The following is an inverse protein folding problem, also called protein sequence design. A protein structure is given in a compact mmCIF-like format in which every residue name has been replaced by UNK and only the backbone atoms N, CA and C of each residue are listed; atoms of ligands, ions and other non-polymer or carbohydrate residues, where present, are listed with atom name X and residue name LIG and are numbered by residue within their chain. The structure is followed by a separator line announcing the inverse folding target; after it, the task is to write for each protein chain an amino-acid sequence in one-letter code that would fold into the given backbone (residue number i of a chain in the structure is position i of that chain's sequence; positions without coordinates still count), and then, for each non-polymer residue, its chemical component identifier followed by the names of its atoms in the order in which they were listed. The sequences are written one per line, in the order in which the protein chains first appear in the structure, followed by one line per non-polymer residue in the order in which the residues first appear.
data_IF_643780701175
#
_entry.id   IF_643780701175
#
_cell.length_a   1.000
_cell.length_b   1.000
_cell.length_c   1.000
_cell.angle_alpha   90.00
_cell.angle_beta   90.00
_cell.angle_gamma   90.00
#
_symmetry.space_group_name_H-M   'P 1'
#
loop_
_entity.id
_entity.type
_entity.pdbx_description
1 polymer ?
#
# COMPACT_ATOMS: atom_id res chain seq x y z
N UNK A 1 8.10 19.63 -9.56
CA UNK A 1 6.58 19.62 -9.72
C UNK A 1 5.41 19.61 -8.21
N UNK A 2 4.83 20.76 -8.22
CA UNK A 2 4.02 20.83 -7.41
C UNK A 2 3.28 19.74 -6.80
N UNK A 3 2.87 19.63 -5.64
CA UNK A 3 2.30 18.55 -4.94
C UNK A 3 0.70 17.58 -6.04
N UNK A 4 0.58 16.59 -5.82
CA UNK A 4 -0.60 15.96 -6.93
C UNK A 4 -1.69 16.75 -6.67
N UNK A 5 -2.42 17.35 -7.71
CA UNK A 5 -3.44 17.59 -7.35
C UNK A 5 -4.95 16.67 -7.69
N UNK A 6 -6.06 16.72 -7.59
CA UNK A 6 -7.21 16.51 -7.63
C UNK A 6 -7.29 15.41 -9.06
N UNK A 7 -6.90 16.00 -9.96
CA UNK A 7 -6.46 16.09 -11.49
C UNK A 7 -5.75 15.19 -11.50
N UNK A 8 -4.21 14.86 -10.79
CA UNK A 8 -3.21 14.16 -10.94
C UNK A 8 -3.82 12.24 -10.20
N UNK A 9 -5.05 12.63 -9.60
CA UNK A 9 -5.22 11.64 -8.40
C UNK A 9 -6.67 11.04 -9.21
N UNK A 10 -6.70 11.58 -10.63
CA UNK A 10 -8.05 10.99 -11.87
C UNK A 10 -7.08 10.29 -12.89
N UNK A 11 -6.08 10.44 -12.71
CA UNK A 11 -5.15 10.03 -13.74
C UNK A 11 -4.32 8.42 -13.09
N UNK A 12 -4.37 7.70 -13.79
CA UNK A 12 -3.76 6.29 -13.86
C UNK A 12 -2.49 6.26 -13.64
N UNK A 13 -1.96 5.74 -12.13
CA UNK A 13 -0.18 5.66 -11.97
C UNK A 13 0.00 4.31 -12.96
N UNK A 14 1.36 4.04 -12.92
CA UNK A 14 1.63 3.06 -14.19
C UNK A 14 1.02 1.64 -13.12
N UNK A 15 0.74 1.80 -11.85
CA UNK A 15 0.49 0.46 -11.10
C UNK A 15 -0.90 0.29 -11.29
N UNK A 16 -1.98 1.64 -11.50
CA UNK A 16 -3.34 1.38 -11.51
C UNK A 16 -3.79 1.14 -12.74
N UNK A 17 -2.69 0.75 -13.60
CA UNK A 17 -3.42 0.95 -15.18
C UNK A 17 -3.72 -0.36 -15.59
N UNK A 18 -5.31 -0.43 -16.26
CA UNK A 18 -5.86 -1.75 -16.25
C UNK A 18 -5.04 -2.15 -17.97
N UNK A 19 -4.85 -1.04 -18.43
CA UNK A 19 -3.96 -1.36 -19.92
C UNK A 19 -5.37 -1.86 -20.98
N UNK A 20 -4.99 -3.29 -21.67
CA UNK A 20 -6.05 -3.44 -22.70
C UNK A 20 -7.54 -4.38 -21.90
N UNK A 21 -7.83 -3.93 -20.48
CA UNK A 21 -8.52 -4.13 -19.76
C UNK A 21 -9.53 -2.72 -19.38
N UNK A 22 -9.07 -1.54 -20.27
CA UNK A 22 -9.79 -0.49 -19.86
C UNK A 22 -11.02 -0.50 -20.14
N UNK A 23 -11.55 -1.10 -21.41
CA UNK A 23 -12.92 -1.17 -22.01
C UNK A 23 -13.68 -1.91 -21.13
N UNK A 24 -13.47 -2.81 -20.32
CA UNK A 24 -14.02 -3.57 -19.47
C UNK A 24 -14.23 -2.78 -17.74
N UNK A 25 -13.08 -1.95 -17.50
CA UNK A 25 -13.45 -1.27 -16.57
C UNK A 25 -13.94 0.24 -16.67
N UNK A 26 -14.88 0.70 -17.84
CA UNK A 26 -15.57 1.92 -18.19
C UNK A 26 -16.56 1.11 -17.99
N UNK A 27 -17.59 -0.01 -17.77
CA UNK A 27 -18.00 -0.72 -17.96
C UNK A 27 -18.56 -1.16 -16.41
N UNK A 28 -17.80 -0.92 -15.48
CA UNK A 28 -17.87 -1.64 -13.79
C UNK A 28 -18.47 -0.07 -13.55
N UNK A 29 -19.25 -0.15 -12.41
CA UNK A 29 -19.73 0.87 -11.41
C UNK A 29 -18.60 1.49 -10.96
N UNK A 30 -18.97 2.85 -10.21
CA UNK A 30 -17.87 3.38 -8.77
C UNK A 30 -18.86 3.11 -8.26
N UNK A 31 -19.82 2.67 -7.56
CA UNK A 31 -20.51 2.66 -6.67
C UNK A 31 -19.42 1.66 -5.66
N UNK A 32 -19.26 1.89 -4.30
CA UNK A 32 -18.60 1.15 -3.34
C UNK A 32 -19.10 -0.09 -2.98
N UNK A 33 -20.01 -0.10 -2.75
CA UNK A 33 -20.19 -2.04 -3.14
C UNK A 33 -19.82 -2.70 -3.92
N UNK A 34 -20.23 -2.12 -4.89
CA UNK A 34 -19.85 -3.01 -6.31
C UNK A 34 -18.79 -3.04 -6.54
N UNK A 35 -17.62 -1.57 -6.20
CA UNK A 35 -16.35 -2.01 -6.05
C UNK A 35 -15.37 -3.18 -4.98
N UNK A 36 -16.34 -3.44 -4.05
CA UNK A 36 -15.83 -4.14 -3.38
C UNK A 36 -16.13 -5.64 -3.49
N UNK A 37 -17.68 -5.68 -4.23
CA UNK A 37 -18.01 -7.43 -4.73
C UNK A 37 -16.88 -7.41 -6.06
N UNK A 38 -16.51 -6.42 -7.03
CA UNK A 38 -15.68 -6.85 -8.13
C UNK A 38 -14.03 -6.89 -7.29
N UNK A 39 -13.38 -6.11 -6.59
CA UNK A 39 -12.07 -6.81 -5.84
C UNK A 39 -12.21 -7.45 -5.35
N UNK A 40 -13.33 -8.28 -4.62
CA UNK A 40 -13.36 -9.84 -4.09
C UNK A 40 -13.82 -10.79 -4.57
N UNK A 41 -14.25 -10.07 -6.24
CA UNK A 41 -14.11 -11.54 -7.33
C UNK A 41 -12.96 -11.84 -7.91
N UNK A 42 -12.23 -10.79 -8.03
CA UNK A 42 -10.86 -10.74 -8.56
C UNK A 42 -9.63 -11.15 -8.13
N UNK A 43 -9.33 -10.05 -6.46
CA UNK A 43 -8.28 -11.14 -5.23
C UNK A 43 -9.08 -11.98 -4.31
N UNK A 44 -8.22 -13.03 -3.77
CA UNK A 44 -8.52 -13.22 -2.34
C UNK A 44 -7.40 -12.94 -1.55
N UNK A 45 -7.30 -12.83 -0.57
CA UNK A 45 -6.44 -12.14 0.24
C UNK A 45 -5.26 -13.35 0.93
N UNK A 46 -4.03 -13.59 0.46
CA UNK A 46 -3.23 -14.83 0.81
C UNK A 46 -3.28 -15.01 2.27
N UNK A 47 -3.35 -14.30 2.72
CA UNK A 47 -3.14 -14.84 4.66
C UNK A 47 -4.72 -14.61 5.24
N UNK A 48 -5.50 -14.31 4.79
CA UNK A 48 -7.16 -14.10 5.51
C UNK A 48 -7.96 -15.46 5.06
N UNK A 49 -7.60 -16.20 5.97
CA UNK A 49 -8.06 -18.27 6.34
C UNK A 49 -8.90 -18.25 5.45
N UNK A 50 -8.68 -19.35 4.61
CA UNK A 50 -9.55 -20.13 3.17
C UNK A 50 -8.58 -21.30 2.92
N UNK A 51 -9.03 -22.22 1.81
CA UNK A 51 -7.87 -23.07 1.65
C UNK A 51 -6.93 -22.17 0.74
N UNK A 52 -6.09 -24.12 1.42
CA UNK A 52 -4.60 -23.30 0.98
C UNK A 52 -4.27 -22.81 -0.65
N UNK A 53 -3.45 -22.13 -1.51
CA UNK A 53 -3.39 -21.36 -2.16
C UNK A 53 -2.95 -22.49 -3.20
N UNK A 54 -3.11 -22.35 -4.34
CA UNK A 54 -2.78 -23.38 -5.46
C UNK A 54 -1.44 -23.17 -5.73
N UNK A 55 -0.30 -23.98 -6.24
CA UNK A 55 1.16 -23.33 -7.10
C UNK A 55 0.92 -22.33 -7.59
N UNK A 56 -0.15 -22.18 -8.78
CA UNK A 56 -0.11 -21.05 -9.25
C UNK A 56 -0.49 -19.87 -8.51
N UNK A 57 -1.22 -20.08 -7.59
CA UNK A 57 -1.47 -18.76 -6.88
C UNK A 57 -0.54 -18.33 -6.02
N UNK A 58 0.48 -19.51 -5.91
CA UNK A 58 1.72 -18.75 -4.56
C UNK A 58 2.53 -17.89 -5.32
N UNK A 59 2.35 -17.59 -6.70
CA UNK A 59 3.28 -16.35 -7.45
C UNK A 59 2.75 -15.29 -7.55
N UNK A 60 1.60 -15.60 -6.91
CA UNK A 60 0.91 -14.12 -7.53
C UNK A 60 0.70 -13.01 -6.40
N UNK A 61 1.35 -13.58 -5.63
CA UNK A 61 1.63 -12.07 -4.43
C UNK A 61 2.30 -10.86 -4.78
N UNK A 62 3.40 -11.15 -5.69
CA UNK A 62 4.26 -10.31 -6.23
C UNK A 62 4.15 -9.59 -7.52
N UNK A 63 2.44 -9.43 -7.70
CA UNK A 63 2.01 -8.91 -9.12
C UNK A 63 1.98 -7.59 -8.67
N UNK A 64 2.74 -6.75 -9.19
CA UNK A 64 2.80 -5.19 -8.93
C UNK A 64 1.67 -3.96 -9.83
N UNK A 65 1.48 -4.84 -10.96
CA UNK A 65 0.72 -4.09 -11.51
C UNK A 65 -0.37 -4.35 -11.79
N UNK A 66 -1.51 -3.54 -11.91
CA UNK A 66 -2.78 -4.00 -12.25
C UNK A 66 -3.16 -5.01 -13.16
N UNK A 67 -2.49 -4.60 -14.82
CA UNK A 67 -2.56 -5.18 -15.99
C UNK A 67 -2.35 -6.85 -15.22
N UNK A 68 -1.15 -6.77 -14.74
CA UNK A 68 -0.57 -8.33 -14.38
C UNK A 68 -1.35 -8.98 -13.46
N UNK A 69 -2.10 -8.11 -12.56
CA UNK A 69 -3.21 -9.13 -11.85
C UNK A 69 -4.50 -9.51 -12.61
N UNK A 70 -5.09 -8.16 -13.32
CA UNK A 70 -5.98 -8.86 -14.48
C UNK A 70 -5.89 -10.10 -15.38
N UNK A 71 -4.54 -9.91 -15.83
CA UNK A 71 -4.58 -10.89 -16.88
C UNK A 71 -4.12 -12.21 -16.42
N UNK A 72 -3.54 -12.46 -14.99
CA UNK A 72 -3.27 -13.68 -14.24
C UNK A 72 -4.85 -14.10 -14.09
N UNK A 73 -5.74 -12.92 -13.89
CA UNK A 73 -7.66 -13.22 -13.22
C UNK A 73 -7.94 -13.50 -14.78
N UNK A 74 -7.94 -13.27 -15.92
CA UNK A 74 -8.47 -13.69 -17.18
C UNK A 74 -7.88 -15.23 -17.76
N UNK A 75 -6.97 -15.21 -17.07
CA UNK A 75 -6.61 -16.57 -17.78
C UNK A 75 -6.62 -17.40 -16.98
N UNK A 76 -7.19 -17.71 -16.04
CA UNK A 76 -7.75 -18.22 -14.78
C UNK A 76 -9.51 -18.92 -15.09
N UNK A 77 -10.13 -17.84 -15.31
CA UNK A 77 -11.77 -17.57 -15.50
C UNK A 77 -11.83 -15.85 -16.18
N UNK A 78 -13.19 -15.96 -16.99
CA UNK A 78 -13.62 -14.21 -17.58
C UNK A 78 -13.44 -13.44 -16.70
N UNK A 79 -13.03 -11.57 -16.57
CA UNK A 79 -13.42 -11.30 -15.95
C UNK A 79 -14.61 -10.37 -14.97
N UNK A 80 -15.73 -10.66 -15.97
CA UNK A 80 -17.29 -10.82 -15.88
C UNK A 80 -18.03 -11.79 -15.46
N UNK A 81 -17.30 -13.32 -15.30
CA UNK A 81 -17.47 -14.35 -14.32
C UNK A 81 -17.41 -14.55 -12.98
N UNK A 82 -18.31 -15.25 -12.32
CA UNK A 82 -18.36 -16.28 -11.59
C UNK A 82 -16.17 -16.79 -10.88
N UNK A 83 -16.00 -16.30 -10.11
CA UNK A 83 -14.77 -17.56 -10.03
C UNK A 83 -14.56 -18.34 -8.46
N UNK A 84 -14.42 -19.36 -8.79
CA UNK A 84 -13.90 -20.13 -7.36
C UNK A 84 -12.27 -19.72 -7.08
N UNK A 85 -12.52 -19.71 -5.76
CA UNK A 85 -10.94 -19.87 -4.71
C UNK A 85 -10.05 -19.79 -5.76
N UNK A 86 -9.92 -20.90 -6.26
CA UNK A 86 -8.45 -21.45 -7.41
C UNK A 86 -8.39 -20.19 -8.68
N UNK A 87 -9.32 -19.43 -8.64
CA UNK A 87 -9.37 -18.87 -9.90
C UNK A 87 -8.88 -17.85 -9.89
N UNK A 88 -9.46 -17.36 -8.56
CA UNK A 88 -8.93 -16.01 -8.25
C UNK A 88 -7.21 -15.81 -7.75
N UNK A 89 -7.02 -14.50 -7.73
CA UNK A 89 -5.50 -14.01 -7.71
C UNK A 89 -5.12 -14.04 -6.30
N UNK A 90 -4.07 -14.36 -5.62
CA UNK A 90 -3.39 -14.26 -4.40
C UNK A 90 -3.06 -12.85 -4.40
N UNK A 91 -3.55 -11.65 -3.51
CA UNK A 91 -2.82 -10.58 -3.13
C UNK A 91 -3.38 -10.10 -1.71
N UNK A 92 -3.04 -9.19 -1.57
CA UNK A 92 -3.35 -8.45 -0.28
C UNK A 92 -4.37 -6.83 -0.56
N UNK A 93 -4.66 -6.46 0.92
CA UNK A 93 -5.76 -5.30 0.78
C UNK A 93 -4.89 -4.11 -0.14
N UNK A 94 -3.38 -3.99 -0.73
CA UNK A 94 -3.17 -3.16 -1.39
C UNK A 94 -3.58 -3.70 -2.79
N UNK A 95 -3.93 -4.80 -3.72
CA UNK A 95 -4.33 -5.35 -4.46
C UNK A 95 -6.07 -4.84 -4.92
N UNK A 96 -6.60 -5.34 -3.68
CA UNK A 96 -8.11 -5.06 -3.56
C UNK A 96 -8.62 -3.60 -3.75
N UNK A 97 -7.66 -2.54 -2.99
CA UNK A 97 -7.78 -1.02 -3.15
C UNK A 97 -7.01 -1.11 -4.67
N UNK A 98 -6.46 -1.49 -5.28
CA UNK A 98 -5.50 -1.03 -6.62
C UNK A 98 -6.50 -1.41 -7.95
N UNK A 99 -7.47 -2.18 -7.47
CA UNK A 99 -8.95 -2.40 -8.38
C UNK A 99 -9.91 -1.73 -8.61
N UNK A 100 -10.15 -1.53 -6.56
CA UNK A 100 -10.72 0.00 -6.39
C UNK A 100 -10.65 1.31 -7.33
N UNK A 101 -9.31 1.58 -6.97
CA UNK A 101 -8.61 2.70 -7.81
C UNK A 101 -8.66 2.84 -9.33
N UNK A 102 -8.08 1.76 -9.62
CA UNK A 102 -8.62 1.47 -11.34
C UNK A 102 -9.48 1.85 -11.89
N UNK A 103 -10.81 1.47 -11.28
CA UNK A 103 -11.98 1.77 -12.18
C UNK A 103 -12.70 3.12 -11.49
N UNK A 104 -12.16 3.58 -10.44
CA UNK A 104 -12.21 5.11 -10.13
C UNK A 104 -11.53 5.74 -11.05
N UNK A 105 -10.20 6.05 -11.52
CA UNK A 105 -9.82 6.83 -12.85
C UNK A 105 -10.02 6.30 -13.44
N UNK A 106 -10.57 5.05 -13.95
CA UNK A 106 -10.87 5.30 -15.50
C UNK A 106 -12.75 5.75 -15.72
N UNK A 107 -12.92 6.18 -14.86
CA UNK A 107 -14.05 6.78 -14.36
C UNK A 107 -14.17 8.44 -14.43
N UNK A 108 -12.40 8.86 -14.24
CA UNK A 108 -12.18 10.29 -14.14
C UNK A 108 -12.04 10.36 -12.28
N UNK A 109 -12.46 10.15 -11.54
CA UNK A 109 -12.99 9.89 -10.16
C UNK A 109 -11.67 10.46 -9.29
N UNK A 110 -11.50 11.38 -8.72
CA UNK A 110 -9.61 11.51 -8.01
C UNK A 110 -10.02 10.26 -7.28
N UNK A 111 -8.93 9.59 -6.78
CA UNK A 111 -8.65 8.27 -5.84
C UNK A 111 -7.25 7.63 -5.45
N UNK A 112 -7.00 7.42 -4.35
CA UNK A 112 -5.67 7.34 -4.17
C UNK A 112 -5.47 6.12 -2.86
N UNK A 113 -4.87 5.47 -2.43
CA UNK A 113 -4.68 4.55 -1.67
C UNK A 113 -4.08 5.26 -0.03
N UNK A 114 -4.26 4.75 0.48
CA UNK A 114 -3.69 4.84 2.05
C UNK A 114 -3.07 4.05 2.61
N UNK A 115 -1.70 4.53 3.41
CA UNK A 115 -0.75 3.16 4.07
C UNK A 115 -1.81 3.19 5.26
N UNK A 116 -1.51 2.76 6.46
CA UNK A 116 -1.82 1.99 8.08
C UNK A 116 -1.72 1.51 8.30
N UNK A 117 -2.45 1.57 9.38
CA UNK A 117 -2.92 0.41 10.42
C UNK A 117 -4.93 0.47 10.65
N UNK A 118 -5.10 -0.99 10.26
CA UNK A 118 -6.46 -1.33 10.50
C UNK A 118 -6.45 -2.33 12.31
N UNK A 119 -7.65 -1.01 13.27
CA UNK A 119 -7.43 -1.44 14.46
C UNK A 119 -8.63 -2.71 14.64
N UNK A 120 -9.81 -3.41 13.63
CA UNK A 120 -10.73 -3.60 13.40
C UNK A 120 -10.48 -5.19 13.06
N UNK A 121 -9.33 -5.80 12.67
CA UNK A 121 -9.19 -7.58 12.77
C UNK A 121 -9.32 -8.26 13.74
N UNK A 122 -8.38 -7.29 14.47
CA UNK A 122 -7.51 -8.33 16.37
C UNK A 122 -8.11 -7.54 17.17
N UNK A 123 -8.73 -7.60 18.04
CA UNK A 123 -8.70 -6.36 19.51
C UNK A 123 -7.33 -6.32 19.98
N UNK A 124 -6.96 -5.19 20.04
CA UNK A 124 -5.77 -4.73 20.76
C UNK A 124 -4.64 -4.34 19.47
N UNK A 125 -4.77 -5.14 18.83
CA UNK A 125 -4.12 -5.06 17.45
C UNK A 125 -3.94 -4.05 16.48
N UNK A 126 -2.98 -4.06 16.14
CA UNK A 126 -3.24 -2.50 14.62
C UNK A 126 -2.18 -3.31 12.97
N UNK A 127 -3.09 -4.18 12.21
CA UNK A 127 -2.94 -4.41 11.55
C UNK A 127 -2.65 -3.42 10.47
N UNK A 128 -1.46 -3.85 10.19
CA UNK A 128 -1.05 -3.33 8.34
C UNK A 128 -2.04 -3.42 7.46
N UNK A 129 -2.25 -2.23 7.48
CA UNK A 129 -3.36 -2.20 6.04
C UNK A 129 -3.15 -1.30 4.88
N UNK A 130 -4.30 -1.38 3.68
CA UNK A 130 -4.33 0.14 2.87
C UNK A 130 -5.63 -0.13 2.52
N UNK A 131 -6.14 1.38 2.33
CA UNK A 131 -7.33 1.35 2.15
C UNK A 131 -7.51 2.67 0.51
N UNK A 132 -8.87 2.77 0.38
CA UNK A 132 -8.70 3.53 -0.20
C UNK A 132 -9.05 4.99 -0.11
N UNK A 133 -9.05 6.11 -1.00
CA UNK A 133 -9.71 7.15 -0.68
C UNK A 133 -10.27 7.72 -2.00
N UNK A 134 -11.36 8.29 -2.22
CA UNK A 134 -12.11 8.87 -3.25
C UNK A 134 -12.86 9.89 -3.27
N UNK A 135 -12.40 11.05 -3.70
CA UNK A 135 -12.98 12.73 -3.98
C UNK A 135 -14.70 12.57 -4.71
N UNK A 136 -15.73 13.33 -3.34
CA UNK A 136 -17.10 13.00 -3.25
C UNK A 136 -17.51 14.43 -4.01
N UNK A 137 -16.49 15.15 -4.27
CA UNK A 137 -16.64 16.96 -4.70
C UNK A 137 -16.41 17.57 -3.77
N UNK A 138 -16.48 17.35 -2.72
CA UNK A 138 -16.16 17.98 -1.48
C UNK A 138 -15.16 17.51 -0.05
N UNK A 139 -14.85 16.32 0.15
CA UNK A 139 -14.01 15.63 1.02
C UNK A 139 -13.51 14.28 -0.08
N UNK A 140 -12.22 14.01 0.73
CA UNK A 140 -11.83 12.64 1.00
C UNK A 140 -12.45 11.47 1.35
N UNK A 141 -12.93 10.76 0.80
CA UNK A 141 -14.47 9.34 1.47
C UNK A 141 -13.20 8.62 1.31
N UNK A 142 -12.64 8.11 2.87
CA UNK A 142 -12.38 6.68 2.95
C UNK A 142 -13.10 6.06 2.92
N UNK A 143 -12.68 4.16 2.53
CA UNK A 143 -13.35 3.32 2.08
C UNK A 143 -12.05 2.28 1.75
N UNK A 144 -13.06 1.07 2.61
CA UNK A 144 -12.00 -0.33 2.41
C UNK A 144 -13.02 -1.33 1.45
N UNK A 145 -12.17 -1.67 0.25
CA UNK A 145 -12.73 -2.32 -0.68
C UNK A 145 -12.53 -4.14 -0.67
N UNK A 146 -12.03 -4.36 0.38
CA UNK A 146 -11.81 -5.61 0.26
C UNK A 146 -12.96 -5.94 1.94
N UNK A 147 -13.40 -5.02 2.58
CA UNK A 147 -14.36 -5.54 3.93
C UNK A 147 -15.90 -5.33 3.24
N UNK A 148 -16.60 -6.88 3.73
CA UNK A 148 -18.40 -6.71 3.77
C UNK A 148 -18.41 -5.96 4.33
N UNK A 149 -19.38 -5.08 4.74
CA UNK A 149 -20.30 -4.05 5.27
C UNK A 149 -21.09 -5.01 6.44
N UNK A 150 -21.23 -5.72 6.47
CA UNK A 150 -22.13 -6.65 6.58
C UNK A 150 -21.42 -7.15 8.64
N UNK A 151 -20.31 -6.92 8.37
CA UNK A 151 -19.30 -7.68 9.75
C UNK A 151 -18.70 -7.01 10.15
N UNK A 152 -18.96 -5.40 10.18
CA UNK A 152 -18.23 -4.33 10.91
C UNK A 152 -19.36 -3.54 11.26
N UNK A 153 -19.07 -2.48 11.94
CA UNK A 153 -20.44 -1.98 12.64
C UNK A 153 -20.15 -0.20 12.73
N UNK A 154 -19.11 0.10 12.05
CA UNK A 154 -18.87 1.30 10.95
C UNK A 154 -18.90 0.96 9.19
N UNK A 155 -19.09 2.26 8.77
CA UNK A 155 -19.41 2.30 7.66
C UNK A 155 -18.12 1.93 6.85
N UNK A 156 -17.73 0.77 6.28
CA UNK A 156 -16.81 0.67 5.31
C UNK A 156 -16.77 1.24 3.78
N UNK A 157 -17.72 1.94 3.37
CA UNK A 157 -17.29 3.31 2.46
C UNK A 157 -17.57 4.62 3.04
N UNK A 158 -17.79 4.19 3.71
CA UNK A 158 -17.38 6.40 4.07
C UNK A 158 -16.69 5.94 5.53
N UNK A 159 -15.22 5.54 5.58
CA UNK A 159 -14.95 5.09 7.39
C UNK A 159 -15.01 6.21 7.68
N UNK A 160 -14.81 6.58 8.92
CA UNK A 160 -14.70 7.83 9.86
C UNK A 160 -13.01 7.67 9.82
N UNK A 161 -12.63 9.19 9.94
CA UNK A 161 -11.19 9.26 10.32
C UNK A 161 -11.37 10.66 11.50
N UNK A 162 -10.18 10.89 11.74
CA UNK A 162 -9.14 11.85 13.06
C UNK A 162 -9.41 10.39 14.39
N UNK A 163 -9.55 11.12 15.44
CA UNK A 163 -9.24 10.47 17.05
C UNK A 163 -10.39 9.35 17.41
N UNK A 164 -9.53 8.01 17.54
CA UNK A 164 -10.51 6.58 17.36
C UNK A 164 -11.40 6.39 15.85
N UNK A 165 -10.88 6.47 14.81
CA UNK A 165 -11.05 5.84 13.61
C UNK A 165 -10.57 4.38 13.59
N UNK A 166 -11.00 3.82 12.88
CA UNK A 166 -11.30 2.65 12.52
C UNK A 166 -9.75 1.89 12.13
N UNK A 167 -8.79 3.18 11.20
CA UNK A 167 -8.33 3.13 10.25
C UNK A 167 -7.39 4.17 10.75
N UNK A 168 -5.86 3.80 10.98
CA UNK A 168 -5.10 4.86 11.46
C UNK A 168 -3.84 4.68 10.58
N UNK A 169 -3.39 6.14 9.90
CA UNK A 169 -2.53 6.64 8.56
C UNK A 169 -0.82 5.80 9.71
N UNK A 170 -0.13 5.55 8.48
CA UNK A 170 1.10 5.39 9.24
C UNK A 170 1.65 6.68 9.98
N UNK A 171 1.68 7.93 9.21
CA UNK A 171 2.20 9.28 9.56
C UNK A 171 1.20 9.59 11.23
N UNK A 172 -0.20 9.15 11.01
CA UNK A 172 -0.37 9.58 12.45
C UNK A 172 -0.12 8.29 13.47
N UNK A 173 0.06 7.27 13.54
CA UNK A 173 0.58 5.89 13.72
C UNK A 173 2.02 6.77 14.63
N UNK A 174 3.09 7.12 13.79
CA UNK A 174 3.94 7.34 13.56
C UNK A 174 4.36 8.37 15.00
N UNK A 175 3.81 9.54 14.53
CA UNK A 175 3.70 10.90 15.50
C UNK A 175 3.27 9.96 17.05
N UNK A 176 2.15 9.16 17.40
CA UNK A 176 1.37 8.71 18.95
C UNK A 176 2.50 7.75 18.89
N UNK A 177 3.31 7.04 18.46
CA UNK A 177 4.59 6.73 19.07
C UNK A 177 5.80 7.25 19.66
N UNK A 178 6.11 8.58 18.45
CA UNK A 178 7.34 9.57 19.14
C UNK A 178 6.44 10.01 20.28
N UNK A 179 4.96 10.46 20.39
CA UNK A 179 4.27 11.17 21.48
C UNK A 179 4.89 10.24 22.79
N UNK A 180 4.69 8.85 22.10
CA UNK A 180 4.40 8.09 23.35
C UNK A 180 3.09 7.74 24.10
N UNK A 181 2.24 8.06 23.11
CA UNK A 181 0.38 7.95 23.35
C UNK A 181 0.03 6.11 22.88
N UNK A 182 1.14 5.51 21.72
CA UNK A 182 0.37 4.40 21.14
C UNK A 182 1.80 3.67 21.53
N UNK A 183 1.60 2.26 22.18
CA UNK A 183 2.61 1.14 21.86
C UNK A 183 3.08 0.75 20.59
N UNK A 184 4.28 1.05 20.31
CA UNK A 184 4.95 0.65 18.87
C UNK A 184 4.64 -0.80 18.61
N UNK A 185 4.84 -2.16 19.78
CA UNK A 185 4.71 -3.38 19.79
C UNK A 185 3.37 -4.04 19.51
N UNK A 186 2.35 -3.12 19.20
CA UNK A 186 0.87 -3.47 18.28
C UNK A 186 0.55 -3.15 17.28
N UNK A 187 1.77 -2.57 16.46
CA UNK A 187 1.29 -2.38 15.07
C UNK A 187 2.48 -3.31 14.54
N UNK A 188 1.66 -3.84 13.52
CA UNK A 188 2.43 -4.42 12.49
C UNK A 188 1.48 -5.44 11.74
N UNK A 189 2.43 -6.39 10.83
CA UNK A 189 1.51 -7.56 10.36
C UNK A 189 1.18 -9.11 11.01
N UNK A 190 1.62 -8.85 12.32
CA UNK A 190 1.27 -9.96 13.15
C UNK A 190 2.23 -9.87 14.91
N UNK A 191 1.53 -9.85 15.71
CA UNK A 191 2.52 -9.95 17.17
C UNK A 191 3.49 -11.36 16.90
N UNK A 192 3.39 -12.46 16.06
CA UNK A 192 4.12 -13.38 15.90
C UNK A 192 5.51 -13.18 14.90
N UNK A 193 5.44 -11.82 14.24
CA UNK A 193 6.39 -12.31 13.40
C UNK A 193 7.08 -11.00 13.99
N UNK A 194 7.96 -11.47 14.65
CA UNK A 194 8.49 -10.54 15.34
C UNK A 194 9.87 -8.95 14.40
N UNK A 195 10.33 -9.64 13.48
CA UNK A 195 10.55 -8.74 12.30
C UNK A 195 9.25 -7.67 11.99
N UNK A 196 8.48 -8.04 11.93
CA UNK A 196 7.08 -6.89 11.07
C UNK A 196 6.28 -6.91 11.81
N UNK A 197 6.96 -6.09 12.84
CA UNK A 197 6.34 -5.46 13.88
C UNK A 197 7.05 -3.88 14.57
N UNK A 198 6.34 -3.19 15.53
CA UNK A 198 6.69 -2.45 15.95
C UNK A 198 7.38 -0.99 15.35
N UNK A 199 8.25 -0.60 16.14
CA UNK A 199 8.63 1.07 15.76
C UNK A 199 9.26 0.55 14.81
N UNK A 200 10.29 -0.01 14.25
CA UNK A 200 10.97 0.52 13.20
C UNK A 200 10.08 0.09 11.72
N UNK A 201 8.75 -0.58 12.08
CA UNK A 201 8.29 -1.37 10.96
C UNK A 201 7.23 -0.25 10.80
N UNK A 202 6.63 0.69 11.91
CA UNK A 202 6.01 1.85 11.54
C UNK A 202 6.46 3.15 11.02
N UNK A 203 7.67 2.84 11.64
CA UNK A 203 8.64 4.31 10.83
C UNK A 203 8.61 3.83 9.23
N UNK A 204 8.99 2.70 9.10
CA UNK A 204 9.04 2.87 7.44
C UNK A 204 7.65 2.57 6.52
N UNK A 205 6.90 2.48 7.16
CA UNK A 205 5.40 2.54 6.77
C UNK A 205 4.92 3.92 6.32
N UNK A 206 5.54 5.00 6.90
CA UNK A 206 5.43 5.74 6.65
C UNK A 206 6.02 6.51 5.61
N UNK A 207 7.22 6.03 5.28
CA UNK A 207 7.77 6.39 3.87
C UNK A 207 6.97 5.55 2.49
N UNK A 208 6.45 4.26 3.06
CA UNK A 208 5.51 4.10 2.19
C UNK A 208 3.78 4.95 1.89
N UNK A 209 3.92 5.29 2.76
CA UNK A 209 2.34 5.89 2.63
C UNK A 209 2.69 7.83 2.23
N UNK A 210 4.21 8.08 1.75
CA UNK A 210 4.46 8.92 1.10
C UNK A 210 4.31 8.50 -0.39
N UNK A 211 5.16 7.42 -0.67
CA UNK A 211 5.23 7.19 -1.95
C UNK A 211 3.79 6.68 -2.23
N UNK A 212 3.02 6.56 -1.75
CA UNK A 212 1.13 5.45 -2.61
C UNK A 212 0.54 7.37 -2.15
N UNK A 213 1.16 8.47 -1.70
CA UNK A 213 0.47 9.33 -1.90
C UNK A 213 0.86 10.06 -2.95
N UNK A 214 2.41 9.66 -3.39
CA UNK A 214 2.63 10.09 -4.69
C UNK A 214 2.60 9.01 -6.11
N UNK A 215 1.41 8.19 -5.34
CA UNK A 215 0.98 7.29 -7.19
C UNK A 215 2.14 6.41 -7.43
N UNK A 216 3.05 6.02 -6.13
CA UNK A 216 3.74 4.81 -6.46
C UNK A 216 3.09 3.92 -5.58
N UNK A 217 2.45 3.24 -6.14
CA UNK A 217 1.53 2.03 -5.54
C UNK A 217 2.33 0.67 -5.29
N UNK A 218 3.10 0.66 -4.40
CA UNK A 218 4.22 -0.26 -4.83
C UNK A 218 4.11 -1.33 -3.62
N UNK A 219 4.13 -2.74 -3.61
CA UNK A 219 3.82 -3.92 -2.76
C UNK A 219 3.98 -3.23 -1.32
N UNK A 220 4.17 -4.19 -0.37
CA UNK A 220 4.33 -3.53 0.98
C UNK A 220 5.65 -4.78 1.58
N UNK A 221 6.48 -5.27 0.42
CA UNK A 221 7.49 -5.61 0.45
C UNK A 221 8.86 -5.66 -0.69
N UNK A 222 8.37 -4.49 -0.94
CA UNK A 222 9.15 -3.76 -2.11
C UNK A 222 10.13 -2.76 -1.26
N UNK A 223 11.11 -3.11 -1.01
CA UNK A 223 12.10 -2.32 -0.09
C UNK A 223 12.88 -1.05 -0.91
N UNK A 224 13.06 -0.04 -0.55
CA UNK A 224 13.80 0.75 -0.86
C UNK A 224 14.60 2.25 0.11
N UNK A 225 15.67 2.62 -0.01
CA UNK A 225 15.58 3.77 0.27
C UNK A 225 16.58 3.60 1.93
N UNK A 226 16.22 4.61 2.98
CA UNK A 226 16.97 4.02 4.35
C UNK A 226 15.92 2.38 5.04
N UNK A 227 15.33 1.69 4.44
CA UNK A 227 15.04 0.58 4.83
C UNK A 227 15.69 -0.43 4.74
N UNK A 228 16.57 -0.55 3.59
CA UNK A 228 17.57 -1.28 3.21
C UNK A 228 19.08 -1.16 4.04
N UNK A 229 18.87 -0.42 5.20
CA UNK A 229 19.92 -0.50 6.24
C UNK A 229 19.32 -1.32 7.49
N UNK A 230 18.25 -1.75 7.27
CA UNK A 230 17.65 -2.04 8.71
C UNK A 230 18.24 -3.51 8.59
N UNK A 231 18.22 -4.02 10.38
CA UNK A 231 18.55 -5.00 11.04
C UNK A 231 17.44 -6.32 10.14
N UNK A 232 16.10 -5.70 10.40
CA UNK A 232 15.50 -6.61 9.37
C UNK A 232 15.75 -7.26 8.28
N UNK A 233 16.10 -5.95 6.80
CA UNK A 233 16.79 -6.52 6.39
C UNK A 233 17.95 -7.19 6.16
N UNK A 234 18.51 -6.86 6.52
CA UNK A 234 19.80 -7.70 7.08
C UNK A 234 19.70 -9.32 7.45
N UNK A 235 18.62 -9.38 8.62
CA UNK A 235 18.66 -11.19 8.50
C UNK A 235 17.69 -11.58 7.66
N UNK A 236 16.25 -10.45 7.21
CA UNK A 236 15.75 -11.38 6.62
C UNK A 236 16.08 -11.94 4.86
N UNK A 237 17.17 -11.42 4.58
CA UNK A 237 17.47 -11.55 3.18
C UNK A 237 19.27 -12.33 2.95
N UNK A 238 20.03 -12.35 4.77
CA UNK A 238 21.13 -13.19 4.55
C UNK A 238 22.18 -12.52 3.78
N UNK A 239 23.35 -12.93 4.04
CA UNK A 239 24.99 -12.03 3.46
C UNK A 239 24.42 -12.11 1.58
N UNK A 240 23.52 -12.93 1.08
CA UNK A 240 23.55 -11.76 -0.28
C UNK A 240 22.97 -10.62 -0.42
N UNK A 241 21.74 -10.29 0.44
CA UNK A 241 21.55 -9.08 0.32
C UNK A 241 21.95 -8.26 0.43
N UNK A 242 23.05 -8.10 1.62
CA UNK A 242 23.80 -6.91 1.28
C UNK A 242 25.08 -7.04 0.42
N UNK A 243 25.39 -8.00 -0.35
CA UNK A 243 25.61 -7.73 -1.49
C UNK A 243 25.43 -7.18 -2.62
N UNK A 244 23.91 -7.82 -2.89
CA UNK A 244 23.20 -7.11 -3.57
C UNK A 244 23.03 -5.83 -3.49
N UNK A 245 22.47 -4.89 -2.29
CA UNK A 245 22.12 -3.55 -2.27
C UNK A 245 23.36 -3.00 -2.39
N UNK A 246 24.22 -3.55 -2.47
CA UNK A 246 25.85 -2.67 -2.44
C UNK A 246 26.00 -2.89 -4.05
N UNK A 247 26.00 -4.25 -4.87
CA UNK A 247 25.98 -3.98 -6.09
C UNK A 247 25.23 -3.33 -7.13
N UNK A 248 23.87 -3.20 -6.34
CA UNK A 248 22.86 -2.24 -6.62
C UNK A 248 23.04 -1.10 -6.67
N UNK A 249 23.86 -0.84 -5.85
CA UNK A 249 23.71 0.77 -5.93
C UNK A 249 22.53 1.75 -4.92
N UNK A 250 21.58 0.85 -3.92
CA UNK A 250 20.65 1.72 -4.08
C UNK A 250 20.71 2.47 -2.73
N UNK A 251 20.20 3.81 -3.08
CA UNK A 251 20.75 4.58 -2.07
C UNK A 251 19.58 4.40 -0.65
N UNK A 252 20.62 5.19 0.31
CA UNK A 252 20.25 5.09 1.87
C UNK A 252 20.37 3.86 2.64
N UNK A 253 20.77 3.17 2.04
CA UNK A 253 21.30 1.96 2.89
C UNK A 253 22.31 2.27 4.08
N UNK A 254 22.60 2.99 3.53
CA UNK A 254 24.09 3.51 5.31
C UNK A 254 23.67 4.28 6.05
N UNK A 255 22.37 5.01 6.11
CA UNK A 255 21.42 5.74 6.82
C UNK A 255 21.42 5.20 8.20
N UNK A 256 21.88 6.07 9.71
CA UNK A 256 21.68 5.47 11.09
C UNK A 256 20.12 5.43 11.18
N UNK A 257 19.94 4.95 12.09
CA UNK A 257 18.29 4.69 12.94
C UNK A 257 17.95 6.30 13.56
N UNK A 258 18.88 6.99 13.88
CA UNK A 258 18.41 8.41 14.59
C UNK A 258 18.39 9.07 13.33
N UNK A 259 19.19 9.30 12.20
CA UNK A 259 18.64 9.73 11.08
C UNK A 259 17.40 9.26 9.96
N UNK A 260 17.14 8.00 10.41
CA UNK A 260 16.18 7.65 9.54
C UNK A 260 15.11 8.08 10.42
N UNK A 261 14.86 8.04 11.83
CA UNK A 261 13.43 8.60 12.66
C UNK A 261 13.26 9.87 12.42
N UNK A 262 14.43 10.76 12.37
CA UNK A 262 14.36 12.03 11.75
C UNK A 262 13.54 12.51 10.51
N UNK A 263 14.08 12.12 9.46
CA UNK A 263 13.58 11.96 8.06
C UNK A 263 12.30 11.48 8.73
N UNK A 264 11.45 10.10 9.33
CA UNK A 264 10.00 10.25 9.07
C UNK A 264 9.08 10.80 10.50
N UNK A 265 10.10 11.65 11.44
CA UNK A 265 9.70 12.73 11.44
C UNK A 265 8.93 13.65 11.32
N UNK A 266 9.90 14.31 10.17
CA UNK A 266 9.44 15.47 8.99
C UNK A 266 8.39 15.05 8.16
N UNK A 267 8.14 13.78 7.26
CA UNK A 267 7.53 13.17 6.46
C UNK A 267 6.40 12.75 6.86
N UNK A 268 6.09 12.23 8.72
CA UNK A 268 4.65 12.24 8.75
C UNK A 268 4.55 13.44 9.52
N UNK A 269 4.74 14.50 9.69
CA UNK A 269 4.47 16.16 10.16
C UNK A 269 3.75 16.18 8.73
N UNK A 270 4.65 16.49 7.72
CA UNK A 270 4.36 16.92 6.48
C UNK A 270 3.14 16.42 5.88
N UNK A 271 2.74 14.97 5.98
CA UNK A 271 1.80 14.14 5.71
C UNK A 271 0.37 14.59 6.12
N UNK A 272 0.52 14.56 7.52
CA UNK A 272 -0.83 15.40 8.78
C UNK A 272 -0.69 16.37 8.11
N UNK A 273 -0.25 17.42 8.29
CA UNK A 273 -0.64 19.15 7.74
C UNK A 273 -0.80 18.86 6.58
N UNK A 274 -0.63 18.50 5.36
CA UNK A 274 -1.22 18.61 3.76
C UNK A 274 -2.48 17.72 4.23
N UNK A 275 -3.00 16.71 4.68
CA UNK A 275 -4.30 15.80 4.92
C UNK A 275 -4.84 16.91 5.84
N UNK A 276 -4.47 17.93 6.48
CA UNK A 276 -5.45 18.93 7.09
C UNK A 276 -5.52 19.96 6.08
N UNK A 277 -5.12 20.22 4.82
CA UNK A 277 -5.46 21.21 3.80
C UNK A 277 -4.41 21.97 3.82
N UNK A 278 -3.03 22.04 4.12
CA UNK A 278 -2.11 22.58 3.94
C UNK A 278 -1.39 22.91 3.20
N UNK A 279 -1.45 23.41 2.19
CA UNK A 279 -1.00 23.61 0.71
C UNK A 279 0.88 23.87 0.42
N UNK A 280 1.41 24.20 1.71
CA UNK A 280 2.74 24.78 1.24
C UNK A 280 3.19 23.31 2.55
N UNK A 281 2.84 22.61 2.88
CA UNK A 281 3.31 21.20 3.42
C UNK A 281 3.09 20.26 2.14
N UNK A 282 2.01 20.23 1.51
CA UNK A 282 1.96 19.36 0.56
C UNK A 282 2.88 19.81 -0.49
N UNK A 283 3.28 21.16 -1.06
CA UNK A 283 4.33 21.10 -2.04
C UNK A 283 5.56 20.68 -1.22
N UNK A 284 5.80 21.31 -0.36
CA UNK A 284 7.54 20.62 0.55
C UNK A 284 7.41 19.39 0.46
N UNK A 285 6.53 18.32 1.28
CA UNK A 285 6.68 17.14 0.86
C UNK A 285 6.84 16.65 -0.55
N UNK A 286 6.06 17.32 -1.77
CA UNK A 286 6.04 16.80 -3.00
C UNK A 286 7.64 17.34 -3.66
N UNK A 287 8.31 17.87 -2.70
CA UNK A 287 9.39 18.84 -3.41
C UNK A 287 10.51 17.39 -2.58
N UNK A 288 10.51 17.26 -1.42
CA UNK A 288 11.39 16.19 -0.92
C UNK A 288 11.05 14.90 -1.60
N UNK A 289 10.18 14.27 -1.86
CA UNK A 289 9.39 13.17 -2.81
C UNK A 289 11.02 12.94 -4.02
N UNK A 290 10.60 14.15 -4.39
CA UNK A 290 11.47 14.44 -6.07
C UNK A 290 12.70 14.78 -6.00
N UNK A 291 13.31 15.43 -4.68
CA UNK A 291 14.98 15.73 -4.91
C UNK A 291 15.69 14.55 -4.06
N UNK A 292 14.89 13.94 -3.01
CA UNK A 292 15.71 13.02 -2.56
C UNK A 292 15.39 11.65 -3.07
N UNK A 293 16.42 11.40 -3.25
CA UNK A 293 16.91 10.05 -4.21
C UNK A 293 16.41 8.74 -3.14
N UNK A 294 16.46 8.83 -1.58
CA UNK A 294 16.10 8.18 -0.75
C UNK A 294 14.66 7.98 -0.70
N UNK A 295 13.72 8.87 -0.51
CA UNK A 295 12.39 8.40 -0.12
C UNK A 295 11.43 7.93 -1.76
N UNK A 296 12.02 8.00 -2.51
CA UNK A 296 11.10 7.57 -3.62
C UNK A 296 11.94 6.56 -4.50
N UNK A 297 11.19 4.78 -4.56
CA UNK A 297 11.24 3.31 -5.31
C UNK A 297 12.55 3.52 -6.46
N UNK A 298 12.86 4.65 -7.08
CA UNK A 298 13.45 4.55 -8.27
C UNK A 298 13.57 3.53 -9.51
N UNK A 299 14.35 3.33 -10.23
CA UNK A 299 14.20 2.05 -10.92
C UNK A 299 14.17 0.97 -10.83
N UNK A 300 14.77 0.32 -8.98
CA UNK A 300 14.75 -0.80 -8.63
C UNK A 300 14.50 -0.66 -7.48
N UNK A 301 14.04 -2.15 -6.75
CA UNK A 301 13.46 -2.00 -5.40
C UNK A 301 14.15 -3.62 -5.15
N UNK A 302 14.32 -3.78 -3.34
CA UNK A 302 14.58 -5.40 -2.94
C UNK A 302 13.24 -5.41 -2.90
N UNK A 303 12.67 -7.00 -3.12
CA UNK A 303 11.80 -7.75 -2.77
C UNK A 303 11.73 -8.54 -2.34
N UNK A 304 11.09 -8.41 -1.02
CA UNK A 304 11.22 -9.73 0.22
C UNK A 304 9.51 -10.49 0.09
N UNK A 305 9.29 -10.97 -0.82
CA UNK A 305 7.97 -11.84 -0.90
C UNK A 305 7.71 -12.57 -0.01
N UNK A 306 6.31 -12.36 0.92
CA UNK A 306 5.62 -13.30 1.72
C UNK A 306 5.97 -14.87 1.19
N UNK A 307 6.33 -15.37 0.41
CA UNK A 307 5.88 -16.76 -0.65
C UNK A 307 7.51 -16.66 -0.46
N UNK A 308 8.67 -16.25 0.30
CA UNK A 308 10.03 -17.14 0.75
C UNK A 308 10.77 -16.17 -0.87
N UNK A 309 10.35 -15.74 -1.38
CA UNK A 309 11.30 -15.22 -2.76
C UNK A 309 11.72 -13.90 -2.37
N UNK A 310 13.30 -13.63 -1.99
CA UNK A 310 14.24 -12.05 -1.98
C UNK A 310 14.73 -11.83 -4.20
N UNK A 311 14.56 -11.05 -3.95
CA UNK A 311 15.52 -10.34 -5.81
C UNK A 311 15.08 -9.17 -5.71
N UNK A 312 16.41 -8.31 -6.36
CA UNK A 312 16.01 -7.05 -7.11
C UNK A 312 15.23 -7.14 -8.06
N UNK A 313 13.96 -6.32 -7.89
CA UNK A 313 13.54 -5.92 -8.76
C UNK A 313 13.44 -4.70 -9.55
N UNK A 314 13.14 -4.70 -10.91
CA UNK A 314 13.48 -3.59 -11.89
C UNK A 314 11.71 -3.02 -12.37
N UNK A 315 11.74 -2.26 -12.21
CA UNK A 315 10.27 -1.10 -11.66
C UNK A 315 10.13 -0.66 -13.61
N UNK A 316 11.45 -1.04 -14.03
CA UNK A 316 11.24 -0.06 -15.51
C UNK A 316 10.77 -1.39 -16.47
N UNK A 317 11.22 -2.43 -16.10
CA UNK A 317 10.28 -3.80 -17.05
C UNK A 317 8.98 -4.27 -16.69
N UNK A 318 8.00 -3.50 -17.27
CA UNK A 318 6.34 -3.79 -17.46
C UNK A 318 6.01 -5.23 -17.78
#
# INVERSE_FOLDING_TARGET
MPAPTLFDYSDHSPYSNPGNHTGYFSELSTDPEELHRFACSVVVHYRAGGPDLTETQKVDPDRRWLTSILDAAEMRAPLDGPRTHAQQVAGCCRDHTLLALGVLRTHGVPARSRIGFATYFTPGWNADHVVGERWDGDRWVRFDPELDQQDFDFDVHDMPTGPGSPFVTAADAWLAIRAGTADPAAFGVSSELPDLHGKDFVRYYVLYEVAHRHRDELLLWDLWGPELGTSYVRAAAGGAVATWVAEAGLPGADMSDAEFDAVADELAYLLVAADAGDTEAADQLAELYREDVRLHPGERVLTLSPTGHAAITDLATR
#
